data_IF_355391236855
#
_entry.id   IF_355391236855
#
_cell.length_a   1.000
_cell.length_b   1.000
_cell.length_c   1.000
_cell.angle_alpha   90.00
_cell.angle_beta   90.00
_cell.angle_gamma   90.00
#
_symmetry.space_group_name_H-M   'P 1'
#
loop_
_entity.id
_entity.type
_entity.pdbx_description
1 polymer ?
#
# COMPACT_ATOMS: atom_id res chain seq x y z
N UNK A 1 24.66 -8.51 -11.45
CA UNK A 1 24.38 -7.08 -9.93
C UNK A 1 23.25 -6.37 -10.58
N UNK A 2 22.30 -5.99 -9.60
CA UNK A 2 20.99 -5.00 -9.84
C UNK A 2 21.38 -4.09 -10.18
N UNK A 3 21.07 -3.38 -11.62
CA UNK A 3 21.14 -1.27 -12.08
C UNK A 3 20.24 -0.98 -11.34
N UNK A 4 20.52 -0.02 -10.98
CA UNK A 4 19.56 0.67 -9.64
C UNK A 4 19.33 2.11 -10.88
N UNK A 5 18.28 2.29 -10.56
CA UNK A 5 17.39 3.33 -11.71
C UNK A 5 16.54 4.21 -10.68
N UNK A 6 16.57 5.49 -10.99
CA UNK A 6 15.73 6.40 -10.32
C UNK A 6 14.62 6.70 -11.50
N UNK A 7 13.51 6.77 -10.73
CA UNK A 7 11.85 6.73 -11.45
C UNK A 7 11.30 8.14 -10.31
N UNK A 8 10.33 8.44 -11.02
CA UNK A 8 8.99 9.22 -10.11
C UNK A 8 7.65 8.83 -10.50
N UNK A 9 7.43 8.64 -9.16
CA UNK A 9 5.66 7.55 -9.40
C UNK A 9 4.63 8.58 -8.41
N UNK A 10 3.76 9.23 -9.42
CA UNK A 10 2.71 9.95 -9.04
C UNK A 10 1.63 9.04 -8.41
N UNK A 11 1.24 9.39 -7.18
CA UNK A 11 0.74 8.78 -6.20
C UNK A 11 -0.21 9.72 -5.33
N UNK A 12 -1.36 9.50 -5.73
CA UNK A 12 -2.93 10.38 -5.43
C UNK A 12 -2.45 12.13 -5.86
N UNK A 13 -1.70 12.36 -6.87
CA UNK A 13 -1.71 13.92 -7.49
C UNK A 13 -0.02 14.33 -6.93
N UNK A 14 0.66 13.70 -6.06
CA UNK A 14 2.19 13.87 -5.95
C UNK A 14 2.68 13.24 -6.09
N UNK A 15 4.07 13.59 -6.73
CA UNK A 15 5.31 12.80 -7.07
C UNK A 15 6.01 12.46 -6.53
N UNK A 16 6.50 11.30 -6.44
CA UNK A 16 7.43 10.69 -5.48
C UNK A 16 8.56 9.94 -5.74
N UNK A 17 9.93 10.30 -5.56
CA UNK A 17 10.69 9.88 -6.11
C UNK A 17 11.58 8.56 -5.48
N UNK A 18 12.22 7.19 -6.71
CA UNK A 18 12.52 5.97 -5.99
C UNK A 18 13.54 5.97 -6.43
N UNK A 19 14.56 5.32 -5.60
CA UNK A 19 16.12 4.51 -6.52
C UNK A 19 15.35 3.30 -6.24
N UNK A 20 15.11 2.39 -7.52
CA UNK A 20 15.11 1.14 -7.69
C UNK A 20 16.22 -0.15 -8.29
N UNK A 21 15.70 -1.23 -8.14
CA UNK A 21 16.20 -1.88 -9.15
C UNK A 21 15.36 -1.81 -10.28
N UNK A 22 16.29 -1.65 -11.50
CA UNK A 22 16.00 -1.28 -13.12
C UNK A 22 14.73 -2.20 -13.21
N UNK A 23 14.96 -3.54 -13.19
CA UNK A 23 14.23 -4.83 -13.89
C UNK A 23 12.72 -4.83 -12.67
N UNK A 24 12.81 -3.90 -12.13
CA UNK A 24 11.40 -3.46 -11.00
C UNK A 24 10.69 -2.40 -11.40
N UNK A 25 10.90 -1.72 -12.12
CA UNK A 25 10.36 -0.67 -12.77
C UNK A 25 8.59 -1.12 -13.18
N UNK A 26 8.69 -1.96 -13.80
CA UNK A 26 7.32 -2.00 -13.94
C UNK A 26 6.44 -2.66 -13.13
N UNK A 27 6.98 -3.46 -12.26
CA UNK A 27 6.05 -3.52 -10.64
C UNK A 27 5.52 -2.46 -9.92
N UNK A 28 6.73 -1.62 -10.18
CA UNK A 28 6.50 -0.51 -9.39
C UNK A 28 5.40 0.49 -9.67
N UNK A 29 5.24 0.75 -11.36
CA UNK A 29 4.44 1.50 -11.53
C UNK A 29 3.27 0.67 -11.56
N UNK A 30 3.05 -0.78 -11.41
CA UNK A 30 1.72 -1.11 -11.41
C UNK A 30 0.81 -1.05 -10.39
N UNK A 31 1.86 -1.12 -9.32
CA UNK A 31 1.27 -1.03 -7.93
C UNK A 31 0.81 0.75 -8.07
N UNK A 32 1.88 1.60 -8.07
CA UNK A 32 1.33 3.22 -8.21
C UNK A 32 0.03 2.83 -8.91
N UNK A 33 -0.13 2.62 -9.80
CA UNK A 33 -1.09 2.81 -10.60
C UNK A 33 -2.60 1.80 -9.70
N UNK A 34 -2.35 0.78 -9.33
CA UNK A 34 -3.27 -0.33 -8.81
C UNK A 34 -3.38 0.98 -6.92
N UNK A 35 -2.69 1.64 -6.59
CA UNK A 35 -3.29 2.69 -5.83
C UNK A 35 -4.10 3.61 -5.59
N UNK A 36 -4.01 4.34 -7.41
CA UNK A 36 -4.49 5.26 -8.00
C UNK A 36 -6.07 4.94 -8.20
N UNK A 37 -6.18 3.63 -8.74
CA UNK A 37 -7.37 3.22 -9.20
C UNK A 37 -8.05 2.83 -8.12
N UNK A 38 -7.51 2.29 -6.86
CA UNK A 38 -8.32 1.73 -5.90
C UNK A 38 -8.97 3.39 -4.96
N UNK A 39 -8.15 4.39 -5.17
CA UNK A 39 -8.27 5.55 -4.07
C UNK A 39 -9.54 5.90 -4.73
N UNK A 40 -9.77 6.48 -6.15
CA UNK A 40 -10.80 6.47 -6.86
C UNK A 40 -12.37 5.46 -6.31
N UNK A 41 -12.15 4.47 -6.76
CA UNK A 41 -13.06 3.80 -6.61
C UNK A 41 -13.58 4.02 -5.41
N UNK A 42 -12.72 3.75 -3.66
CA UNK A 42 -13.37 3.90 -2.53
C UNK A 42 -13.74 5.34 -2.78
N UNK A 43 -13.43 6.73 -3.06
CA UNK A 43 -13.64 7.55 -2.82
C UNK A 43 -15.62 7.74 -3.99
N UNK A 44 -15.09 7.17 -4.62
CA UNK A 44 -16.70 7.28 -5.62
C UNK A 44 -17.70 6.14 -4.28
N UNK A 45 -17.09 5.29 -4.03
CA UNK A 45 -17.93 4.72 -2.93
C UNK A 45 -18.75 4.86 -1.70
N UNK A 46 -17.68 5.64 -1.24
CA UNK A 46 -17.74 5.87 0.04
C UNK A 46 -18.58 7.31 0.27
N UNK A 47 -18.22 8.18 -0.41
CA UNK A 47 -18.92 9.55 -0.65
C UNK A 47 -18.82 10.07 0.84
N UNK A 48 -17.85 9.70 1.28
CA UNK A 48 -17.75 10.94 2.82
C UNK A 48 -17.69 12.15 2.63
N UNK A 49 -18.28 13.49 2.78
CA UNK A 49 -17.49 14.62 3.44
C UNK A 49 -16.38 15.06 3.77
N UNK A 50 -16.89 14.53 5.00
CA UNK A 50 -15.61 14.74 5.57
C UNK A 50 -13.88 13.88 5.53
N UNK A 51 -14.45 12.77 4.77
CA UNK A 51 -13.03 11.96 4.16
C UNK A 51 -12.15 12.96 3.27
N UNK A 52 -10.53 12.79 3.75
CA UNK A 52 -10.09 13.10 2.68
C UNK A 52 -9.01 12.33 2.12
N UNK A 53 -8.08 12.42 1.49
CA UNK A 53 -7.64 11.54 0.96
C UNK A 53 -6.67 10.74 1.31
N UNK A 54 -5.94 11.39 2.68
CA UNK A 54 -5.75 10.84 3.78
C UNK A 54 -6.61 9.33 4.16
N UNK A 55 -7.57 9.70 4.25
CA UNK A 55 -8.47 8.60 5.30
C UNK A 55 -8.57 7.28 4.25
N UNK A 56 -9.14 7.62 2.73
CA UNK A 56 -9.14 6.78 1.86
C UNK A 56 -7.98 5.93 1.83
N UNK A 57 -6.81 6.43 1.68
CA UNK A 57 -5.43 5.95 1.81
C UNK A 57 -5.35 4.92 2.77
N UNK A 58 -5.56 5.52 4.05
CA UNK A 58 -5.64 4.21 5.41
C UNK A 58 -6.66 3.43 5.24
N UNK A 59 -7.25 3.27 4.49
CA UNK A 59 -8.58 2.40 4.60
C UNK A 59 -7.96 1.28 3.56
N UNK A 60 -7.20 1.64 2.34
CA UNK A 60 -6.59 1.03 1.17
C UNK A 60 -5.13 0.33 1.75
N UNK A 61 -4.90 0.98 2.63
CA UNK A 61 -3.75 0.66 3.48
C UNK A 61 -3.92 -0.99 4.23
N UNK A 62 -5.24 -0.89 5.18
CA UNK A 62 -5.82 -1.95 5.82
C UNK A 62 -6.05 -3.03 4.78
N UNK A 63 -6.62 -2.49 3.76
CA UNK A 63 -7.37 -3.45 2.60
C UNK A 63 -6.54 -4.12 1.85
N UNK A 64 -4.85 -3.84 1.92
CA UNK A 64 -3.51 -4.84 0.89
C UNK A 64 -3.01 -5.28 2.14
N UNK A 65 -3.03 -4.86 3.69
CA UNK A 65 -2.57 -5.91 4.44
C UNK A 65 -3.46 -6.77 4.72
N UNK A 66 -4.48 -7.10 5.14
CA UNK A 66 -5.75 -7.70 4.67
C UNK A 66 -5.54 -8.66 3.70
N UNK A 67 -5.62 -8.57 3.02
CA UNK A 67 -5.26 -8.99 1.50
C UNK A 67 -3.58 -9.73 1.61
N UNK A 68 -3.32 -9.40 1.80
CA UNK A 68 -1.45 -10.05 1.79
C UNK A 68 -1.59 -10.98 2.88
N UNK A 69 -1.73 -10.78 4.35
CA UNK A 69 -2.38 -11.57 5.23
C UNK A 69 -2.82 -12.79 4.93
N UNK A 70 -4.66 -12.79 4.22
CA UNK A 70 -4.96 -13.63 3.66
C UNK A 70 -4.25 -14.75 2.43
N UNK A 71 -3.27 -14.24 2.08
CA UNK A 71 -2.49 -14.73 0.94
C UNK A 71 -1.59 -15.80 1.23
N UNK A 72 -1.03 -15.43 2.20
CA UNK A 72 0.00 -15.98 2.86
C UNK A 72 -0.62 -16.79 3.65
N UNK A 73 -1.33 -17.20 4.30
CA UNK A 73 -2.45 -17.59 4.87
C UNK A 73 -2.49 -18.77 4.33
N UNK A 74 -2.85 -18.96 2.71
CA UNK A 74 -3.31 -19.38 1.88
C UNK A 74 -2.33 -20.51 1.09
N UNK A 75 -0.64 -19.98 1.60
CA UNK A 75 0.33 -20.78 0.50
C UNK A 75 0.76 -21.40 1.96
N UNK A 76 1.73 -21.72 1.48
CA UNK A 76 2.78 -22.76 2.20
C UNK A 76 3.93 -21.54 1.90
N UNK A 77 3.92 -20.53 3.15
CA UNK A 77 4.94 -19.84 2.90
C UNK A 77 6.09 -19.96 4.55
N UNK A 78 7.45 -19.44 3.99
CA UNK A 78 7.97 -20.04 5.26
C UNK A 78 7.75 -18.96 6.64
N UNK A 79 8.58 -19.10 7.75
CA UNK A 79 8.46 -18.46 8.95
C UNK A 79 8.26 -17.14 8.78
N UNK A 80 9.60 -16.44 8.15
CA UNK A 80 10.05 -15.47 8.08
C UNK A 80 9.28 -14.30 7.03
N UNK A 81 8.71 -14.87 6.16
CA UNK A 81 8.14 -14.29 5.20
C UNK A 81 6.50 -14.15 6.11
N UNK A 82 5.73 -14.62 6.87
CA UNK A 82 4.99 -14.70 7.61
C UNK A 82 4.99 -13.39 8.61
N UNK A 83 5.85 -13.79 9.57
CA UNK A 83 6.55 -12.11 10.61
C UNK A 83 6.54 -11.26 9.96
N UNK A 84 7.42 -11.00 8.56
CA UNK A 84 7.09 -9.73 7.91
C UNK A 84 6.08 -9.54 7.74
N UNK A 85 4.93 -10.35 7.14
CA UNK A 85 3.84 -9.79 6.61
C UNK A 85 2.79 -8.93 8.04
N UNK A 86 2.90 -9.85 8.91
CA UNK A 86 2.43 -9.55 10.35
C UNK A 86 2.87 -8.41 10.82
N UNK A 87 4.35 -8.02 10.78
CA UNK A 87 5.10 -6.46 11.24
C UNK A 87 4.16 -5.61 10.36
N UNK A 88 4.24 -5.55 9.18
CA UNK A 88 4.08 -4.53 7.93
C UNK A 88 2.42 -4.38 8.87
N UNK A 89 1.11 -5.69 8.88
CA UNK A 89 -0.15 -5.07 9.72
C UNK A 89 0.22 -4.47 11.01
N UNK A 90 1.14 -5.31 11.93
CA UNK A 90 0.84 -4.13 13.25
C UNK A 90 1.15 -3.13 13.08
N UNK A 91 2.06 -2.16 12.07
CA UNK A 91 2.67 -1.38 12.11
C UNK A 91 1.27 -0.36 11.57
N UNK A 92 0.71 -0.77 10.40
CA UNK A 92 -0.60 0.14 9.85
C UNK A 92 -1.38 -0.01 10.64
N UNK A 93 -1.86 -0.55 11.61
CA UNK A 93 -3.07 -1.24 12.67
C UNK A 93 -3.08 0.25 13.73
N UNK A 94 -1.19 -0.02 14.19
CA UNK A 94 -1.20 1.18 15.22
C UNK A 94 -0.99 2.50 14.76
N UNK A 95 -0.74 2.78 13.49
CA UNK A 95 -0.64 3.92 12.28
C UNK A 95 -2.26 4.39 12.85
N UNK A 96 -3.41 3.82 11.82
CA UNK A 96 -3.97 3.99 11.84
C UNK A 96 -5.08 4.80 13.23
N UNK A 97 -4.63 3.89 14.25
CA UNK A 97 -5.20 3.84 15.76
C UNK A 97 -4.44 5.04 16.41
N UNK A 98 -3.49 6.06 15.71
CA UNK A 98 -2.86 7.29 16.15
C UNK A 98 -3.60 8.22 14.96
N UNK A 99 -4.12 7.75 13.76
CA UNK A 99 -4.81 9.02 13.10
C UNK A 99 -6.37 8.83 13.49
N UNK A 100 -6.71 7.98 14.20
CA UNK A 100 -8.28 8.05 14.64
C UNK A 100 -8.21 7.79 16.47
N UNK A 101 -8.08 8.57 16.84
CA UNK A 101 -7.88 8.46 18.80
C UNK A 101 -9.13 8.66 19.33
N UNK A 102 -9.53 7.60 19.15
CA UNK A 102 -10.77 7.53 19.96
C UNK A 102 -10.83 6.91 21.40
#
# INVERSE_FOLDING_TARGET
MARKQNITLRICGKDYPFTIDAEKEELYRIAAQQVNSTVTDYANLIRQEDYTAKDYLALIAFKFARECLAMSRNREVGDEDVKAIDEISDKISEYMNRLDPK
#
